data_IF_270361999262
#
_entry.id   IF_270361999262
#
_cell.length_a   1.000
_cell.length_b   1.000
_cell.length_c   1.000
_cell.angle_alpha   90.00
_cell.angle_beta   90.00
_cell.angle_gamma   90.00
#
_symmetry.space_group_name_H-M   'P 1'
#
loop_
_entity.id
_entity.type
_entity.pdbx_description
1 polymer ?
#
# COMPACT_ATOMS: atom_id res chain seq x y z
N UNK A 1 8.67 50.19 -74.61
CA UNK A 1 9.55 50.06 -72.95
C UNK A 1 8.97 51.90 -72.12
N UNK A 2 8.81 51.04 -70.83
CA UNK A 2 8.86 51.43 -69.48
C UNK A 2 7.28 52.49 -69.78
N UNK A 3 6.24 52.46 -68.43
CA UNK A 3 6.60 51.78 -66.98
C UNK A 3 5.47 51.81 -66.34
N UNK A 4 4.94 50.89 -65.62
CA UNK A 4 4.26 50.49 -64.66
C UNK A 4 4.47 50.87 -63.10
N UNK A 5 3.79 51.75 -62.26
CA UNK A 5 3.82 51.68 -61.17
C UNK A 5 2.79 52.14 -61.11
N UNK A 6 1.80 50.54 -60.25
CA UNK A 6 2.13 49.92 -58.76
C UNK A 6 0.92 50.79 -58.01
N UNK A 7 -0.44 50.34 -57.81
CA UNK A 7 -1.40 50.95 -56.55
C UNK A 7 -0.90 49.22 -55.58
N UNK A 8 -0.20 49.54 -54.29
CA UNK A 8 -0.65 49.32 -53.47
C UNK A 8 -1.73 48.47 -52.83
N UNK A 9 -2.37 47.63 -53.28
CA UNK A 9 -3.20 46.61 -51.98
C UNK A 9 -2.74 46.05 -51.57
N UNK A 10 -3.32 46.52 -50.26
CA UNK A 10 -2.52 45.35 -48.79
C UNK A 10 -3.44 44.36 -48.64
N UNK A 11 -2.94 42.67 -48.73
CA UNK A 11 -3.92 41.65 -48.91
C UNK A 11 -4.32 41.76 -47.29
N UNK A 12 -5.26 41.73 -46.79
CA UNK A 12 -5.61 41.18 -46.18
C UNK A 12 -5.77 39.51 -45.44
N UNK A 13 -4.65 38.88 -44.40
CA UNK A 13 -4.17 38.12 -44.16
C UNK A 13 -4.99 37.32 -43.43
N UNK A 14 -6.50 35.94 -43.35
CA UNK A 14 -6.67 35.56 -42.65
C UNK A 14 -6.40 34.86 -41.93
N UNK A 15 -5.27 34.96 -40.80
CA UNK A 15 -4.79 33.58 -39.91
C UNK A 15 -5.38 33.38 -38.77
N UNK A 16 -5.71 31.74 -39.86
CA UNK A 16 -6.29 30.68 -39.20
C UNK A 16 -4.85 29.75 -39.17
N UNK A 17 -4.39 29.45 -37.71
CA UNK A 17 -3.15 28.99 -37.66
C UNK A 17 -3.70 28.55 -35.81
N UNK A 18 -4.31 28.06 -35.44
CA UNK A 18 -4.34 27.37 -33.94
C UNK A 18 -2.50 26.47 -33.47
N UNK A 19 -2.35 27.55 -32.71
CA UNK A 19 -1.38 26.99 -31.81
C UNK A 19 -1.46 25.75 -31.72
N UNK A 20 -0.62 24.49 -32.04
CA UNK A 20 -0.72 23.20 -31.91
C UNK A 20 -0.14 22.90 -30.47
N UNK A 21 -1.35 23.20 -29.29
CA UNK A 21 -0.80 22.96 -27.93
C UNK A 21 0.09 21.66 -28.06
N UNK A 22 1.27 22.04 -27.00
CA UNK A 22 2.10 20.97 -26.73
C UNK A 22 1.64 19.50 -26.48
N UNK A 23 1.18 18.88 -26.93
CA UNK A 23 1.18 17.53 -26.87
C UNK A 23 2.15 17.08 -26.17
N UNK A 24 1.50 16.84 -24.88
CA UNK A 24 2.42 15.69 -24.18
C UNK A 24 2.87 14.26 -24.45
N UNK A 25 4.22 14.36 -24.97
CA UNK A 25 4.60 12.79 -25.23
C UNK A 25 4.53 11.57 -24.77
N UNK A 26 3.80 12.05 -23.44
CA UNK A 26 3.81 10.44 -22.85
C UNK A 26 2.80 9.97 -23.16
N UNK A 27 3.28 8.39 -23.61
CA UNK A 27 2.68 7.40 -23.90
C UNK A 27 1.48 6.96 -23.03
N UNK A 28 1.69 7.62 -21.48
CA UNK A 28 0.75 6.75 -20.50
C UNK A 28 -0.30 7.79 -20.76
N UNK A 29 -0.33 9.28 -21.08
CA UNK A 29 -1.59 10.21 -21.15
C UNK A 29 -1.99 9.99 -22.82
N UNK A 30 -1.95 9.54 -23.56
CA UNK A 30 -1.97 9.33 -24.75
C UNK A 30 -3.00 8.28 -25.03
N UNK A 31 -2.57 7.03 -24.32
CA UNK A 31 -3.51 6.01 -23.84
C UNK A 31 -5.33 5.92 -22.90
N UNK A 32 -5.07 7.19 -22.30
CA UNK A 32 -6.55 8.07 -21.40
C UNK A 32 -7.07 8.85 -22.73
N UNK A 33 -6.40 9.25 -24.02
CA UNK A 33 -6.98 10.61 -24.93
C UNK A 33 -8.41 9.46 -25.48
N UNK A 34 -8.85 8.22 -25.81
CA UNK A 34 -9.29 7.39 -26.50
C UNK A 34 -10.83 7.08 -25.45
N UNK A 35 -11.93 8.20 -26.11
CA UNK A 35 -13.17 7.92 -25.28
C UNK A 35 -13.96 6.15 -24.75
N UNK A 36 -13.57 5.34 -25.40
CA UNK A 36 -13.78 3.97 -25.67
C UNK A 36 -12.88 3.62 -24.54
N UNK A 37 -11.56 3.93 -24.27
CA UNK A 37 -10.56 3.24 -23.57
C UNK A 37 -10.98 3.60 -22.28
N UNK A 38 -11.42 4.93 -21.87
CA UNK A 38 -12.18 5.27 -20.42
C UNK A 38 -13.35 4.71 -20.57
N UNK A 39 -14.12 4.70 -20.90
CA UNK A 39 -15.41 3.77 -20.75
C UNK A 39 -15.16 2.13 -20.40
N UNK A 40 -14.04 1.54 -20.66
CA UNK A 40 -13.67 0.26 -20.50
C UNK A 40 -13.14 0.48 -19.01
N UNK A 41 -11.98 1.44 -18.98
CA UNK A 41 -11.52 1.63 -17.73
C UNK A 41 -12.68 1.58 -16.49
N UNK A 42 -13.23 2.60 -16.72
CA UNK A 42 -14.72 3.48 -15.87
C UNK A 42 -15.38 1.83 -15.27
N UNK A 43 -15.97 1.26 -16.11
CA UNK A 43 -16.24 -0.32 -16.07
C UNK A 43 -15.25 -0.95 -15.26
N UNK A 44 -14.15 -1.39 -16.04
CA UNK A 44 -13.67 -2.33 -15.11
C UNK A 44 -13.25 -1.59 -13.89
N UNK A 45 -13.05 -0.64 -13.04
CA UNK A 45 -12.65 0.20 -11.66
C UNK A 45 -14.30 0.00 -11.10
N UNK A 46 -15.27 -0.31 -11.43
CA UNK A 46 -16.57 0.12 -11.16
C UNK A 46 -16.60 -1.97 -10.72
N UNK A 47 -16.42 -2.54 -11.14
CA UNK A 47 -16.41 -4.09 -11.60
C UNK A 47 -15.48 -4.21 -9.74
N UNK A 48 -14.20 -3.93 -10.45
CA UNK A 48 -13.30 -4.34 -8.98
C UNK A 48 -13.33 -3.57 -8.00
N UNK A 49 -14.12 -2.10 -7.79
CA UNK A 49 -14.98 -1.39 -6.71
C UNK A 49 -15.63 -2.66 -5.92
N UNK A 50 -16.86 -3.38 -6.92
CA UNK A 50 -17.94 -4.17 -6.16
C UNK A 50 -17.04 -5.26 -5.67
N UNK A 51 -15.99 -6.11 -6.29
CA UNK A 51 -15.86 -7.21 -5.66
C UNK A 51 -14.97 -7.25 -4.83
N UNK A 52 -14.07 -5.72 -4.77
CA UNK A 52 -13.16 -5.62 -3.04
C UNK A 52 -14.03 -5.40 -1.99
N UNK A 53 -14.85 -4.52 -2.65
CA UNK A 53 -16.42 -4.32 -1.39
C UNK A 53 -16.78 -5.36 -0.76
N UNK A 54 -16.88 -6.58 -1.67
CA UNK A 54 -17.93 -7.29 -1.14
C UNK A 54 -17.08 -8.27 -0.27
N UNK A 55 -15.69 -8.63 -0.44
CA UNK A 55 -14.83 -8.97 -0.01
C UNK A 55 -14.37 -8.88 1.45
N UNK A 56 -14.86 -9.82 2.84
CA UNK A 56 -14.35 -9.50 4.16
C UNK A 56 -12.70 -9.53 4.33
N UNK A 57 -11.95 -10.05 3.27
CA UNK A 57 -10.62 -10.62 2.91
C UNK A 57 -10.23 -9.99 1.53
N UNK A 58 -8.78 -9.27 2.53
CA UNK A 58 -8.15 -8.65 1.09
C UNK A 58 -8.40 -9.36 -0.36
N UNK A 59 -7.90 -8.91 -1.47
CA UNK A 59 -8.57 -9.37 -2.49
C UNK A 59 -7.26 -9.79 -3.87
N UNK A 60 -6.66 -10.71 -3.86
CA UNK A 60 -5.53 -10.63 -4.81
C UNK A 60 -5.35 -10.12 -6.06
N UNK A 61 -4.39 -9.46 -6.81
CA UNK A 61 -5.05 -9.34 -8.45
C UNK A 61 -4.99 -10.35 -9.20
N UNK A 62 -4.59 -11.90 -8.75
CA UNK A 62 -5.15 -13.00 -9.38
C UNK A 62 -6.25 -13.56 -9.23
N UNK A 63 -6.95 -12.88 -7.67
CA UNK A 63 -8.52 -13.43 -7.89
C UNK A 63 -9.36 -12.41 -8.61
N UNK A 64 -8.85 -10.87 -8.64
CA UNK A 64 -9.49 -10.12 -9.43
C UNK A 64 -9.61 -10.16 -10.80
N UNK A 65 -8.44 -10.88 -11.44
CA UNK A 65 -8.06 -11.56 -13.17
C UNK A 65 -9.11 -12.91 -13.10
N UNK A 66 -9.38 -13.48 -12.12
CA UNK A 66 -10.42 -14.56 -12.51
C UNK A 66 -12.12 -13.98 -12.66
N UNK A 67 -12.40 -13.07 -12.04
CA UNK A 67 -13.33 -12.26 -11.76
C UNK A 67 -13.74 -11.37 -13.08
N UNK A 68 -12.79 -10.47 -13.11
CA UNK A 68 -13.41 -9.59 -14.06
C UNK A 68 -13.44 -9.86 -15.68
N UNK A 69 -13.61 -9.48 -16.71
CA UNK A 69 -13.06 -9.73 -17.97
C UNK A 69 -11.97 -9.89 -18.41
N UNK A 70 -11.67 -10.60 -19.26
CA UNK A 70 -9.74 -10.84 -20.21
C UNK A 70 -9.81 -9.52 -20.73
N UNK A 71 -8.26 -9.29 -20.70
CA UNK A 71 -8.04 -7.96 -21.11
C UNK A 71 -7.52 -6.67 -20.42
N UNK A 72 -8.59 -6.71 -19.31
CA UNK A 72 -8.75 -5.88 -18.18
C UNK A 72 -6.99 -5.42 -17.81
N UNK A 73 -6.44 -4.34 -17.68
CA UNK A 73 -5.56 -3.39 -17.25
C UNK A 73 -5.84 -3.74 -15.53
N UNK A 74 -5.82 -4.45 -14.78
CA UNK A 74 -5.97 -4.67 -13.55
C UNK A 74 -5.25 -3.09 -12.59
N UNK A 75 -4.23 -3.43 -12.98
CA UNK A 75 -2.87 -2.29 -12.27
C UNK A 75 -3.30 -0.92 -12.75
N UNK A 76 -4.05 -0.44 -13.81
CA UNK A 76 -4.61 0.63 -13.98
C UNK A 76 -5.83 0.93 -13.26
N UNK A 77 -6.70 0.13 -13.09
CA UNK A 77 -7.98 -0.23 -12.69
C UNK A 77 -8.40 0.34 -11.66
N UNK A 78 -6.86 -0.56 -10.79
CA UNK A 78 -6.83 -0.46 -9.01
C UNK A 78 -5.91 1.14 -8.69
N UNK A 79 -5.20 1.36 -9.62
CA UNK A 79 -4.80 2.71 -9.40
C UNK A 79 -5.37 3.71 -9.37
N UNK A 80 -6.86 3.73 -10.72
CA UNK A 80 -7.09 4.92 -10.55
C UNK A 80 -8.64 4.95 -9.76
N UNK A 81 -9.00 3.36 -9.29
CA UNK A 81 -10.08 3.13 -8.06
C UNK A 81 -8.82 3.79 -6.53
N UNK A 82 -7.65 3.61 -6.57
CA UNK A 82 -7.16 4.44 -4.97
C UNK A 82 -7.17 5.28 -5.19
N UNK A 83 -7.33 6.80 -6.60
CA UNK A 83 -7.20 8.02 -6.66
C UNK A 83 -8.49 8.44 -6.10
N UNK A 84 -9.36 7.53 -6.59
CA UNK A 84 -11.12 7.86 -6.53
C UNK A 84 -10.97 7.49 -4.94
N UNK A 85 -10.85 6.99 -3.79
CA UNK A 85 -10.70 6.71 -2.74
C UNK A 85 -9.86 7.40 -1.89
N UNK A 86 -8.43 7.87 -1.94
CA UNK A 86 -8.19 8.26 -1.41
C UNK A 86 -8.37 9.93 -0.32
N UNK A 87 -9.41 10.11 -1.09
CA UNK A 87 -10.25 11.47 -0.06
C UNK A 87 -11.24 10.89 0.88
N UNK A 88 -11.57 9.92 0.73
CA UNK A 88 -13.07 9.36 1.24
C UNK A 88 -12.48 8.88 2.48
N UNK A 89 -13.58 8.75 3.50
CA UNK A 89 -13.65 7.89 4.84
C UNK A 89 -13.19 6.26 4.75
N UNK A 90 -13.11 5.88 3.56
CA UNK A 90 -12.65 4.68 3.23
C UNK A 90 -11.70 4.92 2.18
N UNK A 91 -10.65 4.28 2.55
CA UNK A 91 -9.53 4.13 1.42
C UNK A 91 -9.52 2.49 1.39
N UNK A 92 -8.85 2.63 -0.46
CA UNK A 92 -8.22 1.61 -0.97
C UNK A 92 -7.14 1.40 -0.37
N UNK A 93 -6.64 0.38 0.00
CA UNK A 93 -5.60 -0.26 0.67
C UNK A 93 -4.61 -1.32 0.01
N UNK A 94 -3.29 -1.38 -0.01
CA UNK A 94 -2.75 -2.67 -1.03
C UNK A 94 -1.78 -3.07 0.89
N UNK A 95 -2.20 -4.61 0.19
CA UNK A 95 -1.28 -5.64 1.50
C UNK A 95 -1.20 -6.65 1.11
N UNK A 96 0.51 -6.45 1.30
CA UNK A 96 0.91 -7.96 0.35
C UNK A 96 1.03 -7.14 -1.08
N UNK A 97 0.60 -8.68 -1.93
CA UNK A 97 -0.47 -8.65 -3.29
C UNK A 97 -1.57 -8.59 -3.59
N UNK A 98 -2.23 -7.81 -2.37
CA UNK A 98 -3.62 -8.16 -2.56
C UNK A 98 -4.06 -6.78 -2.30
N UNK A 99 -5.53 -6.26 -2.51
CA UNK A 99 -6.28 -5.35 -2.06
C UNK A 99 -7.62 -5.10 -1.19
N UNK A 100 -7.48 -3.87 -0.43
CA UNK A 100 -9.15 -4.02 0.76
C UNK A 100 -9.00 -2.72 0.54
N UNK A 101 -10.30 -2.18 1.40
CA UNK A 101 -11.40 -1.03 1.84
C UNK A 101 -10.89 -1.02 3.44
N UNK A 102 -10.26 -0.32 3.86
CA UNK A 102 -10.09 0.28 4.86
C UNK A 102 -10.91 1.53 5.77
N UNK A 103 -11.15 1.63 6.61
CA UNK A 103 -11.43 3.12 6.90
C UNK A 103 -10.27 4.07 6.71
N UNK A 104 -10.59 5.61 6.19
CA UNK A 104 -9.22 6.40 6.39
C UNK A 104 -8.55 6.84 8.06
N UNK A 105 -7.18 6.50 7.57
CA UNK A 105 -6.73 6.75 9.18
C UNK A 105 -7.00 8.02 9.96
N UNK A 106 -7.07 8.89 9.49
CA UNK A 106 -7.58 10.37 10.19
C UNK A 106 -8.91 9.83 10.74
N UNK A 107 -9.75 9.03 10.35
CA UNK A 107 -11.02 8.81 10.93
C UNK A 107 -11.06 7.98 11.73
N UNK A 108 -9.92 7.18 12.40
CA UNK A 108 -9.99 6.12 13.59
C UNK A 108 -10.42 6.52 14.83
N UNK A 109 -10.30 7.43 15.27
CA UNK A 109 -10.59 7.83 16.43
C UNK A 109 -12.35 7.73 17.05
N UNK A 110 -13.00 7.77 15.94
CA UNK A 110 -14.40 6.95 15.84
C UNK A 110 -14.58 5.31 15.79
N UNK A 111 -13.79 5.04 15.79
CA UNK A 111 -14.09 3.25 15.82
C UNK A 111 -13.46 2.83 17.33
N UNK A 112 -13.22 3.93 18.44
CA UNK A 112 -12.51 3.53 19.59
C UNK A 112 -13.53 2.92 20.57
N UNK A 113 -14.72 2.78 20.15
CA UNK A 113 -15.91 2.39 21.24
C UNK A 113 -16.37 1.20 20.81
N UNK A 114 -16.08 0.36 19.63
CA UNK A 114 -16.32 -0.76 19.47
C UNK A 114 -15.79 -2.07 19.63
N UNK A 115 -14.15 -1.81 19.98
CA UNK A 115 -13.09 -2.76 19.69
C UNK A 115 -13.60 -3.78 20.97
N UNK A 116 -13.86 -4.94 20.14
CA UNK A 116 -13.66 -6.31 20.82
C UNK A 116 -12.41 -6.21 21.08
N UNK A 117 -11.98 -6.74 22.93
CA UNK A 117 -10.82 -6.89 23.11
C UNK A 117 -10.15 -8.16 22.97
N UNK A 118 -9.52 -8.08 22.33
CA UNK A 118 -8.59 -9.13 21.35
C UNK A 118 -7.40 -9.31 22.62
N UNK A 119 -7.00 -10.55 22.79
CA UNK A 119 -6.06 -10.76 24.19
C UNK A 119 -4.84 -10.63 23.16
N UNK A 120 -4.15 -9.08 24.23
CA UNK A 120 -2.85 -8.27 23.52
C UNK A 120 -1.72 -9.84 24.09
N UNK A 121 -1.25 -9.59 22.88
CA UNK A 121 0.45 -10.36 22.67
C UNK A 121 0.91 -9.93 24.28
N UNK A 122 1.76 -10.43 24.71
CA UNK A 122 2.34 -10.21 25.80
C UNK A 122 3.49 -9.61 25.16
N UNK A 123 4.39 -8.29 26.36
CA UNK A 123 5.75 -7.74 25.61
C UNK A 123 6.60 -8.62 25.36
N UNK A 124 6.66 -10.22 26.06
CA UNK A 124 7.78 -10.83 25.22
C UNK A 124 7.28 -11.44 24.00
N UNK A 125 6.30 -11.82 23.76
CA UNK A 125 5.57 -12.05 22.75
C UNK A 125 5.88 -11.13 21.52
N UNK A 126 5.61 -9.98 21.76
CA UNK A 126 5.84 -8.51 20.68
C UNK A 126 7.09 -8.39 20.73
N UNK A 127 8.45 -8.60 21.64
CA UNK A 127 9.88 -8.28 21.49
C UNK A 127 9.89 -9.53 20.32
N UNK A 128 9.68 -10.78 20.23
CA UNK A 128 10.13 -11.90 19.65
C UNK A 128 9.51 -11.52 18.47
N UNK A 129 8.24 -10.77 17.84
CA UNK A 129 7.56 -10.88 16.82
C UNK A 129 8.44 -9.42 15.96
N UNK A 130 8.83 -8.93 16.32
CA UNK A 130 9.19 -7.64 16.24
C UNK A 130 10.96 -8.00 15.49
N UNK A 131 11.65 -8.62 16.79
CA UNK A 131 13.02 -9.53 15.88
C UNK A 131 12.56 -10.09 14.75
N UNK A 132 11.56 -11.34 14.44
CA UNK A 132 11.06 -11.72 13.40
C UNK A 132 10.87 -11.01 12.27
N UNK A 133 10.04 -9.95 12.44
CA UNK A 133 9.78 -8.67 11.30
C UNK A 133 11.10 -8.45 11.17
N UNK A 134 11.75 -7.82 11.70
CA UNK A 134 13.25 -7.27 11.38
C UNK A 134 14.53 -7.55 10.97
N UNK A 135 14.00 -9.03 11.10
CA UNK A 135 16.01 -9.55 11.00
C UNK A 135 15.35 -11.43 10.11
N UNK A 136 14.17 -11.66 9.60
CA UNK A 136 13.60 -12.92 8.70
C UNK A 136 14.33 -12.84 7.93
N UNK A 137 14.47 -14.27 7.36
CA UNK A 137 14.27 -15.56 8.08
C UNK A 137 15.57 -15.77 8.91
N UNK A 138 14.63 -16.35 10.83
CA UNK A 138 15.42 -15.60 11.94
C UNK A 138 15.46 -17.38 12.77
N UNK A 139 16.29 -17.86 13.37
CA UNK A 139 16.25 -18.94 14.23
C UNK A 139 16.02 -18.42 15.20
N UNK A 140 15.23 -19.68 16.36
CA UNK A 140 15.44 -19.56 18.12
C UNK A 140 16.61 -19.28 18.09
N UNK A 141 17.95 -19.19 18.08
CA UNK A 141 18.71 -19.02 18.21
C UNK A 141 19.00 -18.06 18.30
N UNK A 142 19.64 -17.27 17.03
CA UNK A 142 19.22 -15.59 16.52
C UNK A 142 18.72 -14.71 17.06
N UNK A 143 17.38 -15.22 17.43
CA UNK A 143 15.89 -14.65 18.48
C UNK A 143 16.37 -14.64 19.84
N UNK A 144 16.94 -15.46 20.45
CA UNK A 144 17.43 -15.39 21.82
C UNK A 144 18.76 -14.57 22.19
N UNK A 145 19.65 -14.88 21.22
CA UNK A 145 21.12 -14.01 20.71
C UNK A 145 21.27 -12.46 20.84
N UNK A 146 19.88 -12.00 19.92
CA UNK A 146 19.24 -10.70 20.15
C UNK A 146 18.44 -10.15 21.57
N UNK A 147 17.73 -11.14 22.20
CA UNK A 147 17.42 -10.38 23.01
C UNK A 147 17.99 -10.69 24.66
N UNK A 148 19.25 -11.31 24.28
CA UNK A 148 19.80 -11.78 25.69
C UNK A 148 19.26 -12.43 26.56
N UNK A 149 18.20 -13.07 26.29
CA UNK A 149 17.67 -13.97 27.25
C UNK A 149 17.16 -15.18 26.04
N UNK A 150 16.42 -16.23 27.18
CA UNK A 150 16.24 -17.35 26.11
C UNK A 150 14.60 -17.00 26.04
N UNK A 151 14.51 -17.36 25.00
CA UNK A 151 13.10 -17.34 24.85
C UNK A 151 11.92 -18.57 25.48
N UNK A 152 10.49 -18.17 26.05
CA UNK A 152 9.94 -18.96 26.74
C UNK A 152 9.66 -20.08 25.65
N UNK A 153 9.29 -21.87 26.54
CA UNK A 153 8.66 -22.30 24.63
C UNK A 153 8.23 -22.43 23.95
N UNK A 154 6.64 -21.09 24.68
CA UNK A 154 5.52 -21.02 24.28
C UNK A 154 5.01 -20.03 23.34
N UNK A 155 6.47 -19.33 24.05
CA UNK A 155 6.45 -17.72 22.78
C UNK A 155 6.09 -17.98 21.06
N UNK A 156 7.07 -18.54 20.73
CA UNK A 156 6.98 -18.77 19.42
C UNK A 156 6.08 -19.67 18.63
N UNK A 157 5.34 -20.54 19.65
CA UNK A 157 3.82 -21.69 18.97
C UNK A 157 2.29 -20.39 19.29
N UNK A 158 2.86 -19.18 20.41
CA UNK A 158 1.63 -18.48 20.63
C UNK A 158 1.59 -17.52 19.28
N UNK A 159 2.66 -17.01 18.89
CA UNK A 159 2.78 -16.30 17.71
C UNK A 159 2.56 -17.23 16.10
N UNK A 160 2.88 -18.52 16.31
CA UNK A 160 2.78 -19.45 15.12
C UNK A 160 1.15 -19.60 15.46
N UNK A 161 0.30 -19.43 16.46
CA UNK A 161 -1.32 -19.74 16.65
C UNK A 161 -1.97 -18.15 16.05
N UNK A 162 -1.08 -17.04 16.32
CA UNK A 162 -1.81 -16.04 15.66
C UNK A 162 -1.71 -16.11 14.54
N UNK A 163 -1.04 -17.07 13.48
CA UNK A 163 -0.75 -16.89 12.32
C UNK A 163 -0.40 -15.14 11.50
N UNK A 164 0.78 -15.00 12.31
CA UNK A 164 1.77 -13.75 11.90
C UNK A 164 2.79 -14.26 11.86
N UNK A 165 3.31 -15.15 11.86
CA UNK A 165 4.49 -15.83 12.02
C UNK A 165 4.17 -17.21 11.70
N UNK A 166 5.77 -17.52 10.62
CA UNK A 166 5.70 -19.09 9.93
C UNK A 166 6.88 -19.94 9.65
N UNK A 167 7.10 -21.08 9.68
CA UNK A 167 7.90 -21.36 9.20
C UNK A 167 8.28 -21.02 7.91
N UNK A 168 9.92 -20.54 7.93
CA UNK A 168 9.99 -20.41 6.78
C UNK A 168 11.39 -21.11 5.55
N UNK A 169 11.94 -22.39 6.37
CA UNK A 169 12.75 -23.37 6.02
C UNK A 169 13.82 -23.50 6.74
N UNK A 170 14.87 -23.96 6.73
CA UNK A 170 15.85 -24.59 7.88
C UNK A 170 17.20 -23.73 7.28
N UNK A 171 17.80 -23.65 8.07
CA UNK A 171 18.97 -22.66 7.57
C UNK A 171 20.05 -23.98 7.42
N UNK A 172 20.95 -23.93 6.44
CA UNK A 172 22.42 -24.98 5.92
C UNK A 172 23.80 -24.36 6.87
N UNK A 173 23.25 -24.87 8.33
CA UNK A 173 24.32 -24.75 9.32
C UNK A 173 24.05 -26.04 10.05
N UNK A 174 24.93 -26.59 10.76
CA UNK A 174 25.06 -27.80 11.89
C UNK A 174 23.56 -27.67 12.52
N UNK A 175 22.76 -28.89 12.85
CA UNK A 175 21.63 -28.91 13.41
C UNK A 175 20.57 -28.36 12.10
N UNK A 176 20.83 -27.62 11.57
CA UNK A 176 19.96 -27.60 10.32
C UNK A 176 18.39 -26.60 11.18
N UNK A 177 18.55 -25.40 12.24
CA UNK A 177 17.55 -25.30 12.80
C UNK A 177 16.72 -24.44 11.77
N UNK A 178 15.51 -24.58 12.35
CA UNK A 178 14.14 -23.79 11.60
C UNK A 178 14.27 -22.47 11.34
N UNK A 179 13.45 -21.58 10.32
CA UNK A 179 13.97 -20.14 10.51
C UNK A 179 12.43 -19.89 10.40
N UNK A 180 12.13 -18.51 10.85
CA UNK A 180 10.85 -17.88 11.45
C UNK A 180 10.62 -17.02 10.70
N UNK A 181 9.69 -16.17 9.72
CA UNK A 181 9.63 -15.22 8.89
C UNK A 181 7.78 -14.63 9.21
N UNK A 182 7.80 -13.04 8.62
CA UNK A 182 6.27 -12.88 8.74
C UNK A 182 5.35 -13.27 8.06
N UNK A 183 3.99 -13.89 7.73
CA UNK A 183 3.28 -13.92 6.92
C UNK A 183 2.43 -12.62 6.06
N UNK A 184 1.57 -12.64 5.12
CA UNK A 184 0.03 -12.03 4.96
C UNK A 184 -0.21 -11.77 6.22
N UNK A 185 -1.14 -12.42 6.78
CA UNK A 185 -1.72 -12.01 7.94
C UNK A 185 -1.00 -10.61 8.80
N UNK A 186 -0.20 -10.99 8.76
CA UNK A 186 0.81 -10.46 9.81
C UNK A 186 1.12 -8.80 8.76
N UNK A 187 1.01 -8.34 7.42
CA UNK A 187 1.12 -7.91 6.62
C UNK A 187 -0.46 -7.14 6.92
N UNK A 188 -1.53 -7.74 6.81
CA UNK A 188 -2.49 -6.86 6.87
C UNK A 188 -2.82 -6.41 8.08
N UNK A 189 -2.62 -7.21 9.40
CA UNK A 189 -2.79 -6.78 10.65
C UNK A 189 -2.21 -4.76 10.67
N UNK A 190 -1.09 -5.36 10.23
CA UNK A 190 0.21 -3.83 10.69
C UNK A 190 -0.41 -2.80 9.59
N UNK A 191 -1.22 -3.37 8.51
CA UNK A 191 -1.36 -2.38 7.28
C UNK A 191 -0.38 -1.75 5.99
N UNK A 192 0.27 -3.25 5.99
CA UNK A 192 1.92 -2.91 5.05
C UNK A 192 1.53 -3.68 3.92
N UNK A 193 2.26 -2.79 2.93
CA UNK A 193 2.28 -3.55 1.43
C UNK A 193 3.56 -4.98 2.00
N UNK A 194 4.54 -3.77 2.13
CA UNK A 194 5.66 -5.37 2.06
C UNK A 194 6.29 -5.45 3.45
N UNK A 195 7.23 -6.14 3.79
CA UNK A 195 8.15 -6.05 4.98
C UNK A 195 9.14 -5.27 4.80
N UNK A 196 9.65 -4.33 3.87
CA UNK A 196 10.49 -3.43 4.01
C UNK A 196 9.69 -1.93 4.18
N UNK A 197 8.24 -2.10 4.37
CA UNK A 197 7.82 -1.11 4.92
C UNK A 197 7.71 -0.35 6.23
N UNK A 198 8.43 -1.48 7.16
CA UNK A 198 8.51 -1.43 8.54
C UNK A 198 9.26 0.09 8.22
N UNK A 199 9.29 0.28 9.62
CA UNK A 199 9.97 2.03 9.93
C UNK A 199 11.09 1.68 10.27
N UNK A 200 12.22 2.12 9.47
CA UNK A 200 13.71 2.74 10.15
C UNK A 200 14.07 2.71 11.63
N UNK A 201 15.11 1.97 11.78
CA UNK A 201 16.07 2.13 12.81
C UNK A 201 16.04 3.76 13.18
N UNK A 202 16.29 4.84 12.59
CA UNK A 202 16.85 5.59 12.25
C UNK A 202 15.56 6.60 12.11
N UNK A 203 14.72 5.91 11.67
CA UNK A 203 12.85 6.95 11.56
C UNK A 203 12.24 6.55 12.56
N UNK A 204 12.50 5.38 13.30
CA UNK A 204 12.01 5.32 14.85
C UNK A 204 12.44 6.21 15.67
N UNK A 205 13.50 6.60 15.98
CA UNK A 205 14.65 7.78 16.61
C UNK A 205 13.98 8.83 16.07
N UNK A 206 13.81 8.87 15.07
CA UNK A 206 13.22 10.65 14.79
C UNK A 206 11.76 10.91 15.26
N UNK A 207 10.89 10.15 14.87
CA UNK A 207 9.39 9.97 15.27
C UNK A 207 9.39 10.04 16.84
N UNK A 208 10.47 9.95 17.81
CA UNK A 208 10.53 10.06 19.12
C UNK A 208 10.18 8.45 19.44
N UNK A 209 9.85 7.53 18.99
CA UNK A 209 9.15 5.95 19.56
C UNK A 209 10.28 4.96 20.33
N UNK A 210 11.39 5.04 20.08
CA UNK A 210 12.36 4.22 20.85
C UNK A 210 12.68 4.82 22.00
N UNK A 211 12.64 6.09 22.83
CA UNK A 211 12.74 6.74 23.90
C UNK A 211 10.85 5.75 24.63
N UNK A 212 11.54 4.86 25.68
CA UNK A 212 10.65 4.22 26.55
C UNK A 212 9.26 5.21 26.84
N UNK A 213 9.46 6.56 26.58
CA UNK A 213 8.09 7.60 26.70
C UNK A 213 7.89 8.16 25.25
N UNK A 214 6.79 8.05 25.20
CA UNK A 214 6.07 8.50 24.21
C UNK A 214 6.46 10.55 24.23
N UNK A 215 7.30 10.63 23.41
CA UNK A 215 7.49 12.62 23.22
C UNK A 215 6.34 13.06 23.87
N UNK A 216 6.29 13.73 24.90
CA UNK A 216 5.48 14.81 25.94
C UNK A 216 4.29 15.79 24.84
N UNK A 217 4.82 15.89 23.33
CA UNK A 217 4.59 16.33 22.42
C UNK A 217 4.05 15.59 20.98
N UNK A 218 3.84 14.22 21.06
CA UNK A 218 2.88 13.35 20.15
C UNK A 218 1.45 13.63 20.78
N UNK A 219 0.66 14.49 19.66
CA UNK A 219 -0.04 15.12 19.70
C UNK A 219 -1.37 13.85 18.86
N UNK A 220 -2.35 12.85 19.07
CA UNK A 220 -3.21 12.50 17.88
C UNK A 220 -3.86 13.60 17.49
N UNK A 221 -3.95 13.90 15.96
CA UNK A 221 -4.35 15.09 15.93
C UNK A 221 -6.26 14.85 16.01
N UNK A 222 -6.88 15.74 16.88
CA UNK A 222 -8.27 16.02 17.05
C UNK A 222 -8.84 16.73 16.02
N UNK A 223 -9.76 16.73 15.40
CA UNK A 223 -10.41 17.37 14.22
C UNK A 223 -10.71 18.67 15.34
N UNK A 224 -11.50 19.79 14.04
CA UNK A 224 -11.39 20.68 14.59
C UNK A 224 -13.12 20.53 14.98
N UNK A 225 -13.79 21.29 15.87
CA UNK A 225 -14.86 20.98 16.32
C UNK A 225 -16.01 21.77 15.40
#
# INVERSE_FOLDING_TARGET
MSERANASVVPFKVGDEPEEGLLSQDPAEQQLQNPAERLHLAEAVRMAEAIVFASAEPVSEKQLAARLPDGINIALAMAELQQIYARRGVNLVRVGDAWAFRTAGDLAFLMSRDTVQQRKLSRAALEVLAIIAYHQPVTRAEIEDIRGVETSKGTLDTLLETEWVRMRGRRKTPGRPVTYGTTETFLDHFALEEIRDLPGMEELKGAGLLSGRMPSNFSIPQPPA
#
